data_IF_859143609430
#
_entry.id   IF_859143609430
#
_cell.length_a   1.000
_cell.length_b   1.000
_cell.length_c   1.000
_cell.angle_alpha   90.00
_cell.angle_beta   90.00
_cell.angle_gamma   90.00
#
_symmetry.space_group_name_H-M   'P 1'
#
loop_
_entity.id
_entity.type
_entity.pdbx_description
1 polymer ?
#
# COMPACT_ATOMS: atom_id res chain seq x y z
N UNK A 1 -0.83 37.88 49.10
CA UNK A 1 -1.31 37.10 47.78
C UNK A 1 -0.52 35.70 47.13
N UNK A 2 -1.28 34.71 46.56
CA UNK A 2 -1.07 33.56 46.41
C UNK A 2 -1.60 33.39 44.71
N UNK A 3 -0.92 32.88 43.65
CA UNK A 3 -1.28 32.99 42.59
C UNK A 3 -1.00 31.17 41.69
N UNK A 4 -1.80 30.45 41.23
CA UNK A 4 -1.87 28.84 40.93
C UNK A 4 -2.01 28.83 39.27
N UNK A 5 -1.01 28.65 39.07
CA UNK A 5 -0.82 27.86 37.47
C UNK A 5 -0.44 26.74 36.99
N UNK A 6 -1.37 25.88 35.88
CA UNK A 6 -0.64 24.58 35.29
C UNK A 6 -0.10 24.76 34.22
N UNK A 7 0.82 25.27 33.79
CA UNK A 7 1.54 25.38 32.70
C UNK A 7 2.91 24.15 32.58
N UNK A 8 3.67 24.25 31.44
CA UNK A 8 4.74 23.95 31.33
C UNK A 8 6.00 24.94 31.68
N UNK A 9 6.78 24.52 32.59
CA UNK A 9 7.57 25.43 32.98
C UNK A 9 8.64 26.36 32.16
N UNK A 10 9.05 25.96 30.90
CA UNK A 10 9.52 26.62 29.98
C UNK A 10 8.26 27.77 29.23
N UNK A 11 7.53 27.64 29.84
CA UNK A 11 6.30 28.88 29.26
C UNK A 11 6.68 30.32 29.14
N UNK A 12 6.30 30.87 28.22
CA UNK A 12 6.62 32.38 28.83
C UNK A 12 6.40 33.17 30.21
N UNK A 13 4.95 32.78 30.34
CA UNK A 13 4.21 33.17 31.75
C UNK A 13 5.35 32.83 32.87
N UNK A 14 5.87 31.49 32.92
CA UNK A 14 5.94 30.52 33.98
C UNK A 14 7.84 31.20 34.50
N UNK A 15 8.50 31.43 33.32
CA UNK A 15 9.75 32.08 33.00
C UNK A 15 9.53 33.37 33.51
N UNK A 16 8.78 34.18 32.97
CA UNK A 16 8.60 35.71 33.62
C UNK A 16 8.41 35.68 35.09
N UNK A 17 7.50 34.72 36.11
CA UNK A 17 6.90 34.81 36.90
C UNK A 17 8.24 34.53 38.05
N UNK A 18 8.85 33.51 37.43
CA UNK A 18 10.36 32.97 38.32
C UNK A 18 11.54 33.57 38.31
N UNK A 19 11.70 34.78 37.12
CA UNK A 19 12.39 36.03 36.65
C UNK A 19 11.81 37.13 38.01
N UNK A 20 10.48 37.35 38.12
CA UNK A 20 10.15 38.88 38.73
C UNK A 20 10.64 38.50 40.26
N UNK A 21 11.16 39.78 41.02
CA UNK A 21 11.76 39.92 41.87
C UNK A 21 10.83 40.02 42.82
N UNK A 22 10.77 39.08 44.40
CA UNK A 22 9.18 39.17 45.20
C UNK A 22 8.97 37.79 44.47
N UNK A 23 8.43 37.62 43.87
CA UNK A 23 7.85 36.02 43.73
C UNK A 23 8.57 35.02 44.12
N UNK A 24 7.87 34.27 44.73
CA UNK A 24 8.41 33.07 44.82
C UNK A 24 7.72 31.38 44.46
N UNK A 25 8.57 30.45 44.08
CA UNK A 25 7.52 29.47 44.09
C UNK A 25 7.45 28.71 45.64
N UNK A 26 6.32 27.87 45.36
CA UNK A 26 5.48 26.97 46.93
C UNK A 26 5.68 26.42 46.43
N UNK A 27 6.98 25.63 47.51
CA UNK A 27 6.62 24.40 47.40
C UNK A 27 6.22 23.58 47.80
N UNK A 28 5.80 21.65 47.59
CA UNK A 28 5.28 20.44 47.82
C UNK A 28 6.07 20.21 48.37
N UNK A 29 6.48 20.20 49.75
CA UNK A 29 6.78 19.05 50.76
C UNK A 29 5.82 17.67 50.88
N UNK A 30 4.85 17.33 50.52
CA UNK A 30 4.12 16.30 50.60
C UNK A 30 4.00 15.67 48.89
N UNK A 31 4.73 16.43 47.93
CA UNK A 31 4.33 15.98 46.17
C UNK A 31 4.40 14.69 46.02
N UNK A 32 4.96 13.97 46.89
CA UNK A 32 4.81 12.22 47.14
C UNK A 32 3.66 11.71 47.34
N UNK A 33 3.06 12.17 48.38
CA UNK A 33 1.76 11.37 49.11
C UNK A 33 0.61 12.33 48.17
N UNK A 34 0.64 13.08 47.48
CA UNK A 34 -0.12 13.52 46.30
C UNK A 34 -0.24 12.39 45.47
N UNK A 35 0.79 12.40 44.73
CA UNK A 35 1.02 11.33 43.27
C UNK A 35 0.45 9.93 43.74
N UNK A 36 0.50 9.74 45.00
CA UNK A 36 -0.08 8.14 45.04
C UNK A 36 -1.65 8.68 45.86
N UNK A 37 -2.28 9.54 45.84
CA UNK A 37 -3.52 9.54 46.69
C UNK A 37 -4.20 10.27 44.98
N UNK A 38 -3.66 10.78 44.24
CA UNK A 38 -4.09 11.42 43.04
C UNK A 38 -3.18 11.09 41.96
N UNK A 39 -3.50 9.68 41.23
CA UNK A 39 -2.94 9.32 40.14
C UNK A 39 -2.26 10.10 39.30
N UNK A 40 -2.93 10.99 38.29
CA UNK A 40 -3.29 12.09 37.09
C UNK A 40 -1.72 12.85 37.90
N UNK A 41 -1.63 13.30 39.13
CA UNK A 41 -0.62 14.06 39.54
C UNK A 41 0.87 13.16 39.58
N UNK A 42 1.92 14.00 38.82
CA UNK A 42 3.33 13.11 39.44
C UNK A 42 3.93 13.94 40.18
N UNK A 43 4.72 13.70 41.15
CA UNK A 43 5.58 14.34 41.93
C UNK A 43 7.05 14.49 41.24
N UNK A 44 7.59 15.99 40.85
CA UNK A 44 8.66 16.33 40.32
C UNK A 44 9.18 17.26 41.11
N UNK A 45 9.99 17.18 40.70
CA UNK A 45 11.37 18.51 41.21
C UNK A 45 12.34 19.33 40.15
N UNK A 46 11.91 20.81 39.93
CA UNK A 46 12.28 21.43 39.82
C UNK A 46 13.86 21.92 39.82
N UNK A 47 14.83 21.45 38.89
CA UNK A 47 16.34 21.97 39.58
C UNK A 47 16.96 23.21 39.80
N UNK A 48 17.69 23.16 40.95
CA UNK A 48 18.44 24.27 41.00
C UNK A 48 19.10 25.16 39.77
N UNK A 49 18.77 26.16 39.78
CA UNK A 49 19.47 27.12 38.35
C UNK A 49 18.79 26.64 37.31
N UNK A 50 17.56 25.80 36.69
CA UNK A 50 17.60 25.40 35.48
C UNK A 50 16.67 26.65 34.66
N UNK A 51 16.27 27.86 35.20
CA UNK A 51 15.74 28.71 34.64
C UNK A 51 16.99 29.70 34.26
N UNK A 52 17.20 29.95 35.23
CA UNK A 52 18.59 30.96 34.47
C UNK A 52 19.92 30.45 35.67
N UNK A 53 20.67 29.51 34.91
CA UNK A 53 21.85 29.25 36.01
C UNK A 53 22.79 30.84 36.26
N UNK A 54 22.90 31.27 35.48
CA UNK A 54 23.93 32.78 35.86
C UNK A 54 23.43 33.43 37.36
N UNK A 55 22.35 33.50 37.41
CA UNK A 55 21.12 33.90 38.48
C UNK A 55 21.17 33.03 39.69
N UNK A 56 21.40 31.84 39.06
CA UNK A 56 20.81 30.32 40.41
C UNK A 56 19.56 30.68 40.67
N UNK A 57 18.50 30.97 39.18
CA UNK A 57 16.91 30.55 39.45
C UNK A 57 16.70 29.36 39.06
N UNK A 58 16.04 28.14 39.98
CA UNK A 58 15.56 28.56 41.59
C UNK A 58 17.08 28.56 42.48
N UNK A 59 17.05 28.77 43.43
CA UNK A 59 18.00 28.95 44.05
C UNK A 59 18.39 27.79 44.83
N UNK A 60 17.56 26.97 44.95
CA UNK A 60 17.80 25.22 45.39
C UNK A 60 16.69 24.34 44.45
N UNK A 61 17.09 22.91 44.50
CA UNK A 61 15.52 22.43 43.95
C UNK A 61 14.22 22.49 45.12
N UNK A 62 13.23 22.52 44.03
CA UNK A 62 11.93 23.16 44.47
C UNK A 62 11.18 21.75 44.30
N UNK A 63 10.45 21.08 45.34
CA UNK A 63 9.48 19.84 44.84
C UNK A 63 8.07 20.34 44.59
N UNK A 64 7.50 20.28 43.50
CA UNK A 64 6.30 20.61 42.91
C UNK A 64 5.48 19.38 42.46
N UNK A 65 4.22 19.33 41.97
CA UNK A 65 2.88 18.50 41.76
C UNK A 65 3.17 19.01 40.12
N UNK A 66 3.06 17.93 39.29
CA UNK A 66 2.52 18.12 37.75
C UNK A 66 1.52 17.01 37.57
N UNK A 67 0.41 17.45 36.74
CA UNK A 67 -0.58 16.91 36.31
C UNK A 67 -0.13 16.55 34.73
N UNK A 68 -0.08 15.03 34.67
CA UNK A 68 -0.03 14.44 33.00
C UNK A 68 -0.60 14.35 32.12
N UNK A 69 -0.61 15.31 31.09
CA UNK A 69 -1.66 15.65 29.79
C UNK A 69 -1.57 14.13 29.23
N UNK A 70 -3.02 14.43 28.79
CA UNK A 70 -3.10 13.00 27.67
C UNK A 70 -3.43 13.38 26.83
N UNK A 71 -3.33 12.74 25.95
CA UNK A 71 -3.74 12.65 24.34
C UNK A 71 -5.18 11.65 23.94
N UNK A 72 -6.30 12.13 23.85
CA UNK A 72 -7.62 11.82 23.59
C UNK A 72 -7.89 11.62 22.19
N UNK A 73 -8.37 9.90 22.03
CA UNK A 73 -8.74 10.07 20.66
C UNK A 73 -10.26 9.14 21.45
N UNK A 74 -11.26 9.57 20.22
CA UNK A 74 -12.74 8.61 20.34
C UNK A 74 -12.61 7.54 19.74
N UNK A 75 -13.25 6.32 20.17
CA UNK A 75 -13.29 5.07 20.56
C UNK A 75 -13.38 4.72 18.55
N UNK A 76 -14.26 5.23 17.86
CA UNK A 76 -14.60 5.20 16.56
C UNK A 76 -13.69 5.91 15.30
N UNK A 77 -12.31 6.45 15.85
CA UNK A 77 -11.17 7.33 15.63
C UNK A 77 -10.66 6.28 14.43
N UNK A 78 -10.41 6.19 13.12
CA UNK A 78 -9.76 5.38 12.29
C UNK A 78 -8.19 5.16 12.88
N UNK A 79 -7.70 4.08 13.24
CA UNK A 79 -6.36 3.73 13.61
C UNK A 79 -5.54 3.89 13.10
N UNK A 80 -5.26 4.43 11.55
CA UNK A 80 -3.93 5.19 10.97
C UNK A 80 -4.03 6.70 11.51
N UNK A 81 -4.48 7.31 12.10
CA UNK A 81 -4.97 8.58 12.62
C UNK A 81 -4.47 8.55 13.53
N UNK A 82 -4.93 7.25 14.89
CA UNK A 82 -4.65 6.94 16.27
C UNK A 82 -2.74 6.39 16.33
N UNK A 83 -2.50 6.20 15.15
CA UNK A 83 -0.95 5.31 15.06
C UNK A 83 -0.55 6.74 14.64
N UNK A 84 -0.88 7.77 13.49
CA UNK A 84 -0.05 9.03 13.34
C UNK A 84 0.44 9.85 14.59
N UNK A 85 -0.85 10.26 15.13
CA UNK A 85 -1.27 10.88 17.16
C UNK A 85 0.01 10.13 17.71
N UNK A 86 0.35 8.98 17.75
CA UNK A 86 1.12 8.65 18.50
C UNK A 86 2.29 8.95 18.00
N UNK A 87 2.93 8.34 17.15
CA UNK A 87 3.99 9.04 16.19
C UNK A 87 4.85 10.54 16.41
N UNK A 88 3.54 11.30 16.23
CA UNK A 88 3.57 12.66 16.43
C UNK A 88 4.21 13.40 17.71
N UNK A 89 3.52 12.79 18.96
CA UNK A 89 3.59 12.59 20.13
C UNK A 89 4.89 12.26 20.05
N UNK A 90 5.49 11.66 20.30
CA UNK A 90 7.00 10.64 20.31
C UNK A 90 8.14 11.53 19.76
N UNK A 91 7.64 12.46 18.82
CA UNK A 91 8.53 13.26 18.22
C UNK A 91 8.64 14.72 18.43
N UNK A 92 7.52 15.08 18.72
CA UNK A 92 6.82 16.36 19.66
C UNK A 92 7.89 16.44 21.38
N UNK A 93 7.14 15.25 21.83
CA UNK A 93 7.36 15.12 23.51
C UNK A 93 8.57 14.32 24.06
N UNK A 94 9.21 13.86 23.07
CA UNK A 94 10.01 12.96 22.86
C UNK A 94 12.06 13.92 23.55
N UNK A 95 11.92 15.14 23.05
CA UNK A 95 12.93 15.60 23.39
C UNK A 95 13.09 16.08 25.17
N UNK A 96 13.86 16.47 25.83
CA UNK A 96 14.29 16.70 27.08
C UNK A 96 13.65 18.30 27.64
N UNK A 97 12.86 17.96 28.40
CA UNK A 97 12.80 19.45 28.77
C UNK A 97 13.56 19.64 30.30
N UNK A 98 13.27 20.35 31.14
CA UNK A 98 13.53 21.00 32.36
C UNK A 98 13.20 20.23 33.84
N UNK A 99 12.62 19.27 33.09
CA UNK A 99 11.58 18.08 34.71
C UNK A 99 11.78 16.80 34.00
N UNK A 100 11.82 16.66 32.31
CA UNK A 100 11.45 15.17 32.09
C UNK A 100 12.67 15.06 31.17
N UNK A 101 13.30 13.95 31.64
CA UNK A 101 14.93 13.55 30.42
C UNK A 101 14.00 12.81 29.28
N UNK A 102 14.99 13.20 28.43
CA UNK A 102 14.88 12.33 27.17
C UNK A 102 13.91 11.39 27.18
N UNK A 103 13.09 11.22 25.94
CA UNK A 103 12.14 9.84 26.01
C UNK A 103 11.14 9.55 27.10
N UNK A 104 11.51 10.38 28.13
CA UNK A 104 9.90 10.50 29.35
C UNK A 104 8.87 10.17 28.88
N UNK A 105 8.35 11.21 27.84
CA UNK A 105 7.05 11.27 27.33
C UNK A 105 7.32 10.75 25.42
N UNK A 106 5.92 10.42 25.00
CA UNK A 106 4.89 10.37 25.75
C UNK A 106 5.26 8.66 26.53
N UNK A 107 3.88 8.47 27.45
CA UNK A 107 4.36 7.76 28.15
C UNK A 107 2.84 6.76 28.34
N UNK A 108 3.05 5.04 28.48
CA UNK A 108 1.95 3.99 29.14
C UNK A 108 1.37 4.22 30.59
N UNK A 109 2.24 4.88 31.25
CA UNK A 109 2.32 5.23 32.30
C UNK A 109 1.62 5.96 33.07
N UNK A 110 0.50 5.99 33.91
CA UNK A 110 -0.23 7.10 35.20
C UNK A 110 -1.36 7.63 33.60
N UNK A 111 -2.20 6.73 32.55
CA UNK A 111 -3.20 6.68 31.91
C UNK A 111 -4.28 6.76 32.84
N UNK A 112 -5.76 7.39 32.78
CA UNK A 112 -6.54 7.49 33.22
C UNK A 112 -7.74 6.36 32.16
N UNK A 113 -7.21 7.03 31.13
CA UNK A 113 -7.86 5.95 30.38
C UNK A 113 -7.35 5.34 29.96
N UNK A 114 -8.11 3.87 28.94
CA UNK A 114 -7.77 2.77 28.20
C UNK A 114 -6.67 3.17 27.27
N UNK A 115 -5.65 2.47 27.16
CA UNK A 115 -4.78 2.81 25.59
C UNK A 115 -4.74 2.27 24.81
N UNK A 116 -5.30 3.23 23.64
CA UNK A 116 -5.96 2.87 21.96
C UNK A 116 -4.45 1.14 21.55
N UNK A 117 -5.29 0.55 21.34
CA UNK A 117 -3.82 -0.74 21.03
C UNK A 117 -2.50 -0.14 19.90
N UNK A 118 -3.08 0.89 18.66
CA UNK A 118 -1.91 1.34 18.14
C UNK A 118 -0.71 2.17 18.52
N UNK A 119 -0.90 2.69 20.02
CA UNK A 119 -0.61 3.70 20.91
C UNK A 119 0.42 2.63 21.59
N UNK A 120 -0.05 1.86 22.05
CA UNK A 120 0.46 0.50 22.87
C UNK A 120 1.71 -0.18 21.85
N UNK A 121 1.41 0.16 20.52
CA UNK A 121 2.48 -0.87 19.71
C UNK A 121 3.06 -0.08 19.59
N UNK A 122 2.95 1.04 19.25
CA UNK A 122 3.80 2.46 19.04
C UNK A 122 4.97 2.45 20.00
N UNK A 123 4.32 2.67 21.64
CA UNK A 123 5.30 2.63 22.62
C UNK A 123 6.39 1.06 22.93
N UNK A 124 6.08 0.03 22.56
CA UNK A 124 6.55 -0.94 22.62
C UNK A 124 7.75 -1.16 21.89
N UNK A 125 7.37 -1.26 20.30
CA UNK A 125 7.97 -1.49 18.95
C UNK A 125 8.45 -0.26 18.47
N UNK A 126 8.01 1.10 18.52
CA UNK A 126 8.65 2.27 17.73
C UNK A 126 7.93 2.13 16.24
N UNK A 127 7.67 2.65 15.81
CA UNK A 127 6.74 2.50 14.12
C UNK A 127 7.52 1.44 13.37
N UNK A 128 6.30 0.74 12.99
CA UNK A 128 6.25 -0.47 11.66
C UNK A 128 7.34 -0.23 11.03
N UNK A 129 7.99 -1.58 10.56
CA UNK A 129 9.41 -1.84 9.98
C UNK A 129 9.13 -1.02 8.76
N UNK A 130 8.18 -1.81 7.83
CA UNK A 130 7.56 -1.03 6.80
C UNK A 130 7.78 0.46 6.54
N UNK A 131 7.84 1.53 7.58
CA UNK A 131 7.57 2.96 7.37
C UNK A 131 8.93 3.42 7.24
N UNK A 132 9.74 2.31 7.79
CA UNK A 132 11.58 2.98 7.68
C UNK A 132 12.24 2.83 6.21
N UNK A 133 11.01 2.66 4.80
CA UNK A 133 11.46 2.26 3.74
C UNK A 133 10.34 2.41 2.48
N UNK A 134 9.05 2.82 3.23
CA UNK A 134 8.14 2.75 2.65
C UNK A 134 7.25 4.51 2.72
N UNK A 135 6.49 4.81 2.01
CA UNK A 135 5.38 6.34 2.69
C UNK A 135 4.07 5.54 3.49
N UNK A 136 3.70 6.21 4.58
CA UNK A 136 2.98 6.11 5.36
C UNK A 136 1.76 5.37 4.48
N UNK A 137 1.24 5.56 3.65
CA UNK A 137 -0.14 5.37 3.76
C UNK A 137 0.43 3.45 2.80
N UNK A 138 1.14 3.43 2.65
CA UNK A 138 1.76 2.16 1.90
C UNK A 138 2.31 0.68 2.95
N UNK A 139 3.09 1.67 3.36
CA UNK A 139 3.17 0.70 4.89
C UNK A 139 2.07 0.23 5.65
N UNK A 140 0.90 1.11 5.89
CA UNK A 140 0.17 1.23 6.45
C UNK A 140 -0.84 -0.27 5.58
N UNK A 141 -1.20 0.22 4.47
CA UNK A 141 -2.27 -0.15 3.81
C UNK A 141 -1.38 -2.14 3.67
N UNK A 142 -0.44 -2.28 3.84
CA UNK A 142 0.26 -3.77 3.31
C UNK A 142 0.50 -4.56 4.68
N UNK A 143 0.73 -3.71 5.95
CA UNK A 143 0.91 -3.90 7.08
C UNK A 143 -1.04 -4.53 7.83
N UNK A 144 -1.91 -3.69 7.29
CA UNK A 144 -3.23 -4.37 7.39
C UNK A 144 -3.82 -5.40 6.58
N UNK A 145 -3.08 -5.04 5.85
CA UNK A 145 -3.79 -5.88 4.83
C UNK A 145 -2.90 -7.24 3.98
N UNK A 146 -2.08 -8.02 5.01
CA UNK A 146 -1.19 -9.10 4.67
C UNK A 146 -1.44 -9.98 3.87
N UNK A 147 -2.73 -10.40 5.00
CA UNK A 147 -3.46 -11.28 4.70
C UNK A 147 -4.14 -11.73 3.66
N UNK A 148 -5.26 -10.35 2.93
CA UNK A 148 -5.68 -9.73 1.76
C UNK A 148 -4.89 -10.19 0.29
N UNK A 149 -3.60 -9.43 0.84
CA UNK A 149 -3.30 -9.55 -0.12
C UNK A 149 -2.47 -10.75 -0.99
N UNK A 150 -1.29 -11.70 0.74
CA UNK A 150 -1.43 -12.90 0.47
C UNK A 150 -2.21 -14.33 -0.22
N UNK A 151 -3.82 -13.97 0.13
CA UNK A 151 -5.20 -14.08 -0.57
C UNK A 151 -5.31 -13.76 -2.14
N UNK A 152 -5.06 -12.76 -1.96
CA UNK A 152 -4.76 -12.33 -3.60
C UNK A 152 -3.83 -12.98 -4.05
N UNK A 153 -2.42 -12.71 -4.17
CA UNK A 153 -1.13 -13.98 -4.68
C UNK A 153 -1.68 -15.09 -4.98
N UNK A 154 -2.25 -15.84 -4.09
CA UNK A 154 -2.75 -16.91 -4.15
C UNK A 154 -3.37 -17.93 -5.18
N UNK A 155 -4.53 -16.84 -5.59
CA UNK A 155 -5.27 -16.70 -6.77
C UNK A 155 -4.64 -16.16 -7.62
N UNK A 156 -4.36 -15.37 -7.24
CA UNK A 156 -3.34 -14.74 -8.90
C UNK A 156 -1.93 -16.10 -9.40
N UNK A 157 -1.77 -16.74 -8.74
CA UNK A 157 -0.92 -18.11 -9.02
C UNK A 157 -1.17 -18.83 -10.14
N UNK A 158 -2.95 -19.70 -10.00
CA UNK A 158 -3.32 -20.47 -11.10
C UNK A 158 -3.80 -19.82 -11.77
N UNK A 159 -4.40 -18.27 -11.72
CA UNK A 159 -4.93 -17.24 -12.80
C UNK A 159 -3.78 -16.92 -14.29
N UNK A 160 -2.77 -16.78 -13.39
CA UNK A 160 -1.48 -16.39 -14.46
C UNK A 160 -1.10 -17.67 -15.62
N UNK A 161 -1.54 -19.19 -14.93
CA UNK A 161 -1.58 -20.17 -15.55
C UNK A 161 -2.46 -19.99 -16.74
N UNK A 162 -3.91 -19.68 -16.45
CA UNK A 162 -4.28 -19.53 -17.63
C UNK A 162 -4.24 -18.06 -19.12
N UNK A 163 -4.00 -17.45 -18.34
CA UNK A 163 -3.45 -16.29 -19.86
C UNK A 163 -2.83 -16.90 -20.88
N UNK A 164 -1.32 -17.88 -20.42
CA UNK A 164 -0.53 -18.42 -22.14
C UNK A 164 -1.79 -19.21 -23.22
N UNK A 165 -2.61 -20.19 -22.23
CA UNK A 165 -3.33 -21.04 -23.32
C UNK A 165 -4.50 -20.09 -24.04
N UNK A 166 -5.06 -19.20 -22.83
CA UNK A 166 -6.07 -18.12 -23.78
C UNK A 166 -5.34 -17.59 -24.90
N UNK A 167 -4.05 -16.65 -24.72
CA UNK A 167 -3.31 -16.42 -25.56
C UNK A 167 -3.00 -17.38 -27.12
N UNK A 168 -2.98 -18.19 -26.65
CA UNK A 168 -2.72 -19.35 -27.48
C UNK A 168 -3.64 -19.63 -28.61
N UNK A 169 -5.31 -19.76 -27.95
CA UNK A 169 -6.47 -20.24 -28.11
C UNK A 169 -6.80 -19.18 -29.01
N UNK A 170 -6.60 -17.52 -29.17
CA UNK A 170 -7.22 -16.43 -29.43
C UNK A 170 -6.61 -16.29 -30.85
N UNK A 171 -4.92 -16.26 -30.51
CA UNK A 171 -4.50 -16.60 -31.79
C UNK A 171 -4.63 -17.80 -33.00
N UNK A 172 -4.69 -19.00 -32.25
CA UNK A 172 -5.11 -19.96 -33.64
C UNK A 172 -6.62 -20.10 -33.58
N UNK A 173 -7.25 -19.41 -33.72
CA UNK A 173 -8.74 -19.64 -33.69
C UNK A 173 -9.02 -18.00 -34.95
N UNK A 174 -7.83 -17.74 -35.11
CA UNK A 174 -7.71 -16.72 -36.01
C UNK A 174 -7.69 -17.41 -37.26
N UNK A 175 -6.74 -18.39 -37.58
CA UNK A 175 -6.57 -19.15 -38.52
C UNK A 175 -7.14 -20.28 -38.91
N UNK A 176 -7.75 -20.89 -37.65
CA UNK A 176 -8.91 -21.89 -38.41
C UNK A 176 -10.21 -21.43 -38.68
N UNK A 177 -10.54 -19.92 -38.27
CA UNK A 177 -11.90 -19.50 -39.17
C UNK A 177 -11.46 -19.64 -40.76
N UNK A 178 -10.16 -19.79 -41.19
CA UNK A 178 -9.94 -19.82 -42.79
C UNK A 178 -9.44 -21.04 -43.38
N UNK A 179 -9.24 -22.10 -42.40
CA UNK A 179 -9.16 -23.38 -42.72
C UNK A 179 -10.53 -23.91 -42.87
N UNK A 180 -11.84 -23.19 -42.15
CA UNK A 180 -12.71 -23.61 -42.29
C UNK A 180 -13.64 -23.21 -43.74
N UNK A 181 -13.08 -22.36 -44.00
CA UNK A 181 -13.58 -21.71 -45.33
C UNK A 181 -12.90 -22.08 -46.68
N UNK A 182 -11.79 -23.18 -46.20
CA UNK A 182 -10.65 -23.72 -47.11
C UNK A 182 -11.99 -25.37 -47.49
N UNK A 183 -11.85 -25.83 -46.39
CA UNK A 183 -12.76 -27.05 -46.39
C UNK A 183 -13.86 -26.61 -46.74
N UNK A 184 -15.07 -25.80 -46.87
CA UNK A 184 -16.24 -25.09 -47.64
C UNK A 184 -16.05 -25.32 -49.58
N UNK A 185 -14.72 -25.00 -49.48
CA UNK A 185 -14.44 -24.58 -51.23
C UNK A 185 -13.98 -26.22 -51.23
N UNK A 186 -13.10 -27.14 -50.41
CA UNK A 186 -12.94 -27.91 -50.84
C UNK A 186 -13.96 -29.09 -51.13
N UNK A 187 -15.07 -28.82 -50.49
CA UNK A 187 -16.53 -29.50 -50.60
C UNK A 187 -17.55 -29.61 -51.72
N UNK A 188 -16.87 -28.29 -52.30
CA UNK A 188 -18.00 -27.85 -53.27
C UNK A 188 -17.10 -28.44 -54.52
N UNK A 189 -15.59 -28.81 -54.79
CA UNK A 189 -15.20 -29.32 -55.28
C UNK A 189 -15.50 -30.66 -56.18
N UNK A 190 -15.53 -30.92 -54.90
CA UNK A 190 -15.90 -32.94 -54.82
C UNK A 190 -17.65 -32.93 -55.45
N UNK A 191 -18.26 -32.14 -55.23
CA UNK A 191 -19.58 -32.13 -55.91
C UNK A 191 -19.74 -31.91 -57.05
N UNK A 192 -20.90 -32.97 -57.93
CA UNK A 192 -20.96 -32.53 -59.09
C UNK A 192 -21.53 -31.49 -60.02
N UNK A 193 -21.45 -31.09 -61.02
CA UNK A 193 -21.07 -29.79 -61.83
C UNK A 193 -20.71 -28.51 -61.39
N UNK A 194 -19.32 -28.65 -60.40
CA UNK A 194 -18.72 -27.65 -59.91
C UNK A 194 -18.34 -26.64 -61.19
N UNK A 195 -18.18 -24.89 -60.87
CA UNK A 195 -18.13 -24.17 -61.51
C UNK A 195 -16.41 -24.10 -60.59
N UNK A 196 -15.36 -24.88 -61.73
CA UNK A 196 -13.69 -24.89 -61.20
C UNK A 196 -13.40 -23.12 -61.56
N UNK A 197 -13.73 -22.40 -62.44
CA UNK A 197 -13.50 -20.92 -62.35
C UNK A 197 -13.51 -20.51 -61.54
N UNK A 198 -15.16 -20.10 -61.02
CA UNK A 198 -15.55 -19.29 -59.58
C UNK A 198 -14.92 -19.86 -58.43
N UNK A 199 -14.33 -21.17 -58.42
CA UNK A 199 -14.07 -21.98 -57.11
C UNK A 199 -12.34 -21.58 -57.25
N UNK A 200 -11.75 -21.18 -57.93
CA UNK A 200 -10.40 -20.86 -58.29
C UNK A 200 -10.12 -19.24 -57.94
N UNK A 201 -11.30 -18.51 -58.57
CA UNK A 201 -11.54 -17.21 -58.01
C UNK A 201 -11.80 -16.76 -56.34
N UNK A 202 -12.40 -17.73 -55.68
CA UNK A 202 -12.42 -17.97 -54.82
C UNK A 202 -11.48 -18.18 -53.66
N UNK A 203 -10.85 -19.72 -53.94
CA UNK A 203 -9.48 -19.66 -53.55
C UNK A 203 -8.46 -18.27 -53.52
N UNK A 204 -7.50 -18.00 -54.75
CA UNK A 204 -7.76 -16.47 -54.74
C UNK A 204 -7.66 -15.11 -53.68
N UNK A 205 -9.16 -15.67 -53.65
CA UNK A 205 -9.59 -14.59 -52.51
C UNK A 205 -9.49 -14.78 -50.92
N UNK A 206 -8.98 -16.32 -50.91
CA UNK A 206 -9.02 -16.65 -49.64
C UNK A 206 -7.19 -16.82 -49.24
N UNK A 207 -6.36 -16.85 -50.20
CA UNK A 207 -4.93 -16.56 -50.37
C UNK A 207 -4.56 -15.06 -50.47
N UNK A 208 -5.06 -14.25 -50.48
CA UNK A 208 -4.90 -12.79 -50.31
C UNK A 208 -5.18 -12.59 -49.24
N UNK A 209 -6.36 -12.56 -48.38
CA UNK A 209 -6.83 -12.27 -47.26
C UNK A 209 -5.86 -13.09 -46.01
N UNK A 210 -5.65 -14.50 -46.27
CA UNK A 210 -4.62 -15.02 -45.20
C UNK A 210 -3.16 -14.36 -45.46
N UNK A 211 -3.16 -13.76 -46.35
CA UNK A 211 -1.20 -13.28 -46.42
C UNK A 211 -1.47 -11.84 -45.57
N UNK A 212 -2.72 -11.09 -45.26
CA UNK A 212 -2.72 -9.92 -44.19
C UNK A 212 -2.17 -10.02 -43.35
N UNK A 213 -2.53 -11.54 -43.06
CA UNK A 213 -2.67 -11.57 -41.05
C UNK A 213 -0.83 -11.53 -40.66
N UNK A 214 -1.12 -11.06 -39.67
CA UNK A 214 -0.27 -10.64 -39.10
C UNK A 214 -0.05 -11.57 -37.33
N UNK A 215 0.97 -12.53 -37.54
CA UNK A 215 0.76 -13.56 -36.26
C UNK A 215 2.14 -13.36 -35.81
N UNK A 216 2.33 -13.82 -34.67
CA UNK A 216 3.82 -13.51 -33.47
C UNK A 216 4.47 -14.74 -34.55
N UNK A 217 5.91 -14.91 -34.50
CA UNK A 217 6.69 -15.64 -35.35
C UNK A 217 6.41 -17.33 -34.45
N UNK A 218 6.00 -17.50 -33.43
CA UNK A 218 5.89 -18.45 -32.48
C UNK A 218 4.42 -19.54 -33.22
N UNK A 219 3.46 -18.83 -33.88
CA UNK A 219 2.32 -19.55 -34.56
C UNK A 219 2.75 -19.10 -36.28
N UNK A 220 3.93 -18.55 -36.90
CA UNK A 220 3.84 -18.61 -38.43
C UNK A 220 3.69 -20.25 -39.04
N UNK A 221 4.32 -21.59 -38.39
CA UNK A 221 3.89 -22.57 -38.82
C UNK A 221 2.24 -22.88 -39.14
N UNK A 222 1.49 -22.17 -38.05
CA UNK A 222 0.34 -23.16 -38.79
C UNK A 222 -0.68 -22.07 -40.16
N UNK A 223 0.37 -20.85 -40.30
CA UNK A 223 -0.01 -19.76 -41.39
C UNK A 223 0.88 -20.56 -42.75
N UNK A 224 2.11 -21.02 -42.33
CA UNK A 224 2.86 -21.38 -43.48
C UNK A 224 1.86 -22.94 -44.11
N UNK A 225 1.19 -23.59 -43.29
CA UNK A 225 0.28 -25.12 -43.07
C UNK A 225 -0.88 -24.74 -44.29
N UNK A 226 -1.56 -23.75 -43.56
CA UNK A 226 -2.81 -23.25 -44.58
C UNK A 226 -2.64 -22.79 -45.88
N UNK A 227 -1.49 -21.95 -46.25
CA UNK A 227 -0.76 -21.71 -47.36
C UNK A 227 -0.67 -23.06 -47.79
N UNK A 228 0.11 -23.85 -47.81
CA UNK A 228 0.65 -25.47 -48.40
C UNK A 228 -0.71 -25.87 -48.59
N UNK A 229 -1.90 -26.15 -47.96
CA UNK A 229 -3.08 -26.72 -48.18
C UNK A 229 -3.54 -26.33 -49.20
N UNK A 230 -4.12 -24.48 -49.08
CA UNK A 230 -4.87 -24.08 -50.46
C UNK A 230 -3.97 -24.16 -51.62
N UNK A 231 -2.38 -23.86 -51.82
CA UNK A 231 -1.70 -24.79 -53.28
C UNK A 231 -2.16 -26.09 -53.34
N UNK A 232 -2.10 -26.97 -52.64
CA UNK A 232 -2.47 -27.97 -52.69
C UNK A 232 -3.82 -28.43 -53.65
N UNK A 233 -5.05 -28.01 -52.64
CA UNK A 233 -6.70 -27.63 -53.47
C UNK A 233 -6.32 -27.08 -54.30
N UNK A 234 -6.29 -25.75 -54.53
CA UNK A 234 -5.71 -25.15 -56.11
C UNK A 234 -5.44 -26.11 -57.50
N UNK A 235 -3.95 -27.07 -56.86
CA UNK A 235 -3.44 -27.96 -57.81
C UNK A 235 -4.68 -28.92 -58.22
N UNK A 236 -4.94 -29.24 -57.41
CA UNK A 236 -6.03 -30.34 -57.33
C UNK A 236 -7.13 -30.14 -58.45
N UNK A 237 -7.76 -28.96 -58.34
CA UNK A 237 -8.87 -28.52 -58.82
C UNK A 237 -8.25 -28.33 -60.05
N UNK A 238 -6.79 -27.88 -60.64
CA UNK A 238 -6.66 -27.95 -61.79
C UNK A 238 -6.38 -29.02 -63.04
N UNK A 239 -6.29 -30.58 -61.90
CA UNK A 239 -5.57 -30.93 -62.88
C UNK A 239 -7.20 -31.81 -62.91
N UNK A 240 -8.37 -31.90 -62.17
CA UNK A 240 -9.51 -32.23 -62.74
C UNK A 240 -10.23 -31.30 -63.83
N UNK A 241 -10.02 -29.87 -63.81
CA UNK A 241 -10.32 -29.92 -65.01
C UNK A 241 -9.85 -29.95 -66.10
N UNK A 242 -8.56 -29.85 -65.95
CA UNK A 242 -7.42 -30.76 -67.59
C UNK A 242 -8.03 -31.95 -67.68
N UNK A 243 -8.25 -33.08 -66.83
CA UNK A 243 -9.06 -34.57 -67.23
C UNK A 243 -10.59 -34.27 -67.97
N UNK A 244 -11.33 -33.07 -67.38
CA UNK A 244 -12.71 -32.81 -67.77
C UNK A 244 -12.71 -32.30 -69.13
N UNK A 245 -11.63 -31.76 -69.30
CA UNK A 245 -11.41 -31.19 -70.86
C UNK A 245 -10.96 -31.97 -72.14
N UNK A 246 -10.67 -33.18 -72.16
CA UNK A 246 -10.11 -34.45 -72.53
C UNK A 246 -10.48 -34.93 -72.98
N UNK A 247 -11.53 -35.41 -72.62
CA UNK A 247 -12.87 -36.23 -72.83
C UNK A 247 -14.47 -35.23 -73.37
#
# INVERSE_FOLDING_TARGET
DALAFASAPESPMAQMLLQTPGVKLLEFGQAQAYSRRLPFLSSVTLPRGVADLARDVPAHDVALIAPTTSLLAREGMHPALVQLFAQAAGKIHGAPGWISGTGHFPTPQSTEFPLAREADRYYRSGPPLLQRYLPFWLANLVDRMWVVLFSIIAVLIPLSRIVPPLYRFRVRSRVFRWYRQLRQIEARIDSDGADAAGLLAELDRLEAKTAEITLPLSYTDELYALRGNIAMVRARLVQTRASSAVD
#
